data_IF_784574514928
#
_entry.id   IF_784574514928
#
_cell.length_a   1.000
_cell.length_b   1.000
_cell.length_c   1.000
_cell.angle_alpha   90.00
_cell.angle_beta   90.00
_cell.angle_gamma   90.00
#
_symmetry.space_group_name_H-M   'P 1'
#
loop_
_entity.id
_entity.type
_entity.pdbx_description
1 polymer ?
#
# COMPACT_ATOMS: atom_id res chain seq x y z
N UNK A 1 -15.60 -20.78 -0.09
CA UNK A 1 -14.75 -20.23 -0.35
C UNK A 1 -13.82 -20.71 0.52
N UNK A 2 -12.65 -20.85 0.43
CA UNK A 2 -11.94 -21.37 1.72
C UNK A 2 -11.43 -20.05 2.47
N UNK A 3 -11.23 -20.33 3.29
CA UNK A 3 -11.35 -19.47 4.37
C UNK A 3 -10.11 -17.92 4.48
N UNK A 4 -9.46 -18.03 3.02
CA UNK A 4 -8.63 -16.55 3.30
C UNK A 4 -8.75 -16.21 1.30
N UNK A 5 -9.60 -15.30 1.86
CA UNK A 5 -9.98 -14.13 0.54
C UNK A 5 -9.09 -13.23 0.40
N UNK A 6 -9.22 -12.57 -0.81
CA UNK A 6 -8.43 -11.39 -1.44
C UNK A 6 -9.16 -9.81 -0.47
N UNK A 7 -8.15 -9.57 -0.04
CA UNK A 7 -8.45 -8.38 1.26
C UNK A 7 -8.23 -6.81 0.04
N UNK A 8 -9.97 -5.99 0.23
CA UNK A 8 -9.57 -5.00 -0.86
C UNK A 8 -9.46 -3.78 0.35
N UNK A 9 -8.42 -2.96 0.41
CA UNK A 9 -8.24 -2.00 1.17
C UNK A 9 -7.06 -1.36 0.52
N UNK A 10 -6.67 -0.31 1.06
CA UNK A 10 -5.25 0.76 1.14
C UNK A 10 -4.36 -0.39 1.26
N UNK A 11 -2.98 -0.26 0.76
CA UNK A 11 -1.41 -1.05 1.41
C UNK A 11 -1.80 -0.44 2.79
N UNK A 12 -1.60 -1.07 3.49
CA UNK A 12 -1.21 -1.09 5.14
C UNK A 12 -0.03 -1.57 5.27
N UNK A 13 0.95 -1.08 5.65
CA UNK A 13 2.66 -1.43 5.96
C UNK A 13 2.77 -0.81 7.41
N UNK A 14 2.51 -2.08 8.54
CA UNK A 14 2.69 -1.71 10.08
C UNK A 14 4.08 -1.93 10.26
N UNK A 15 4.01 -1.25 11.29
CA UNK A 15 5.98 -1.59 11.84
C UNK A 15 5.63 -1.71 13.70
N UNK A 16 7.17 -2.10 14.26
CA UNK A 16 6.82 -2.32 15.22
C UNK A 16 7.23 -1.35 15.99
N UNK A 17 8.43 -0.59 15.75
CA UNK A 17 9.33 0.24 16.07
C UNK A 17 9.02 1.83 15.00
N UNK A 18 8.79 2.84 15.64
CA UNK A 18 8.38 3.92 15.38
C UNK A 18 9.83 4.83 14.49
N UNK A 19 11.26 4.09 15.10
CA UNK A 19 12.35 4.80 14.06
C UNK A 19 12.46 3.78 12.68
N UNK A 20 12.08 2.60 12.92
CA UNK A 20 11.64 1.75 11.64
C UNK A 20 10.84 2.07 10.35
N UNK A 21 9.73 2.41 11.25
CA UNK A 21 8.74 3.46 10.76
C UNK A 21 9.12 4.26 9.83
N UNK A 22 9.57 5.19 10.61
CA UNK A 22 10.26 7.29 9.88
C UNK A 22 11.25 6.66 8.79
N UNK A 23 12.36 5.67 9.25
CA UNK A 23 12.96 5.13 7.84
C UNK A 23 12.39 4.73 7.17
N UNK A 24 11.03 4.37 6.67
CA UNK A 24 10.59 3.00 6.37
C UNK A 24 10.89 1.78 5.74
N UNK A 25 11.82 1.21 6.98
CA UNK A 25 12.68 0.30 6.92
C UNK A 25 12.19 -1.16 7.28
N UNK A 26 11.31 -1.53 6.48
CA UNK A 26 10.44 -3.33 6.46
C UNK A 26 11.60 -4.37 6.88
N UNK A 27 12.64 -4.12 6.55
CA UNK A 27 13.33 -5.55 6.79
C UNK A 27 14.22 -5.63 8.24
N UNK A 28 14.07 -4.25 8.94
CA UNK A 28 14.72 -3.87 10.33
C UNK A 28 13.57 -4.69 11.07
N UNK A 29 12.54 -4.40 10.76
CA UNK A 29 10.98 -4.39 12.05
C UNK A 29 10.95 -5.98 12.16
N UNK A 30 10.49 -6.46 13.09
CA UNK A 30 9.96 -7.53 13.21
C UNK A 30 8.46 -8.05 12.57
N UNK A 31 7.85 -7.08 11.71
CA UNK A 31 6.33 -7.16 10.90
C UNK A 31 6.79 -7.65 9.26
N UNK A 32 7.71 -7.94 9.28
CA UNK A 32 7.65 -8.12 7.65
C UNK A 32 8.58 -9.35 7.10
N UNK A 33 8.48 -9.89 5.96
CA UNK A 33 9.29 -10.78 5.60
C UNK A 33 9.17 -10.81 4.01
N UNK A 34 10.06 -10.95 3.43
CA UNK A 34 9.92 -11.04 1.75
C UNK A 34 9.49 -11.96 1.46
N UNK A 35 9.21 -12.09 0.31
CA UNK A 35 8.14 -13.01 -0.34
C UNK A 35 8.97 -12.89 -2.45
N UNK A 36 9.89 -14.14 -2.31
CA UNK A 36 10.63 -14.16 -3.13
C UNK A 36 10.43 -15.62 -3.94
N UNK A 37 9.60 -16.15 -4.40
CA UNK A 37 9.29 -17.92 -4.76
C UNK A 37 10.39 -17.56 -5.66
N UNK A 38 10.86 -19.32 -5.86
CA UNK A 38 11.53 -19.81 -6.87
C UNK A 38 11.08 -20.81 -7.97
N UNK A 39 11.67 -20.59 -9.33
CA UNK A 39 10.71 -21.53 -10.16
C UNK A 39 11.42 -22.99 -9.86
N UNK A 40 10.69 -23.69 -9.39
CA UNK A 40 10.85 -25.13 -9.11
C UNK A 40 10.64 -25.97 -10.48
N UNK A 41 9.94 -25.95 -11.07
CA UNK A 41 9.25 -26.67 -12.53
C UNK A 41 9.01 -25.60 -13.36
N UNK A 42 9.67 -25.86 -14.60
CA UNK A 42 8.86 -24.99 -15.44
C UNK A 42 8.56 -25.89 -16.71
N UNK A 43 7.43 -25.82 -17.41
CA UNK A 43 6.47 -26.77 -18.00
C UNK A 43 5.99 -25.52 -19.29
N UNK A 44 5.52 -26.68 -20.52
CA UNK A 44 4.74 -26.28 -21.59
C UNK A 44 3.21 -26.88 -21.39
N UNK A 45 2.30 -25.44 -21.88
CA UNK A 45 1.02 -25.46 -21.71
C UNK A 45 0.38 -24.96 -20.92
N UNK A 46 -1.08 -24.72 -20.11
CA UNK A 46 -1.87 -23.94 -19.37
C UNK A 46 -1.35 -23.94 -17.74
N UNK A 47 -0.64 -25.15 -17.40
CA UNK A 47 0.11 -24.55 -16.44
C UNK A 47 1.91 -24.56 -16.87
N UNK A 48 2.53 -23.13 -16.75
CA UNK A 48 3.69 -23.05 -17.02
C UNK A 48 4.64 -22.96 -16.38
N UNK A 49 5.00 -22.37 -14.94
CA UNK A 49 5.41 -22.92 -13.99
C UNK A 49 5.25 -23.29 -12.38
N UNK A 50 5.58 -24.01 -11.58
CA UNK A 50 5.67 -23.79 -10.03
C UNK A 50 6.52 -23.09 -9.47
N UNK A 51 6.19 -22.08 -8.85
CA UNK A 51 7.23 -21.42 -7.78
C UNK A 51 7.42 -21.99 -6.77
N UNK A 52 7.92 -22.08 -6.04
CA UNK A 52 8.05 -22.43 -4.06
C UNK A 52 8.89 -21.63 -3.53
N UNK A 53 8.50 -21.68 -1.81
CA UNK A 53 9.30 -20.27 -0.86
C UNK A 53 8.50 -21.59 0.14
N UNK A 54 9.81 -21.46 1.06
CA UNK A 54 9.77 -21.68 2.50
C UNK A 54 9.74 -20.76 3.40
N UNK A 55 9.04 -20.11 4.49
CA UNK A 55 9.47 -19.00 4.96
C UNK A 55 8.94 -19.65 6.67
N UNK A 56 9.64 -19.20 7.55
CA UNK A 56 9.96 -19.47 8.86
C UNK A 56 9.17 -18.19 9.10
N UNK A 57 7.72 -19.11 10.04
CA UNK A 57 7.11 -17.81 10.92
C UNK A 57 7.42 -17.95 12.43
N UNK A 58 7.87 -17.08 12.69
CA UNK A 58 8.50 -16.62 14.62
C UNK A 58 6.47 -17.07 15.21
N UNK A 59 6.77 -17.28 16.11
CA UNK A 59 6.21 -17.78 17.22
C UNK A 59 5.05 -16.74 17.59
N UNK A 60 5.98 -15.49 17.30
CA UNK A 60 5.02 -13.89 17.63
C UNK A 60 3.73 -14.07 16.97
N UNK A 61 4.09 -13.98 15.60
CA UNK A 61 3.16 -13.94 14.67
C UNK A 61 1.84 -14.65 14.59
N UNK A 62 2.15 -15.73 15.32
CA UNK A 62 0.72 -16.95 15.69
C UNK A 62 -0.58 -16.50 16.52
N UNK A 63 -0.09 -15.48 17.30
CA UNK A 63 -1.53 -14.70 17.72
C UNK A 63 -2.30 -13.24 17.02
N UNK A 64 -1.38 -13.15 15.75
CA UNK A 64 -1.76 -12.00 15.03
C UNK A 64 -2.63 -12.31 14.00
N UNK A 65 -2.63 -11.81 12.94
CA UNK A 65 -3.12 -11.69 11.91
C UNK A 65 -1.97 -11.48 10.42
N UNK A 66 -2.14 -12.40 9.45
CA UNK A 66 -0.73 -12.19 8.85
C UNK A 66 -1.37 -12.68 7.20
N UNK A 67 -0.84 -11.70 6.73
CA UNK A 67 -1.21 -11.21 5.11
C UNK A 67 -0.05 -11.56 4.37
N UNK A 68 -0.36 -11.39 3.31
CA UNK A 68 1.19 -11.88 1.95
C UNK A 68 -0.35 -10.88 1.33
N UNK A 69 0.56 -9.78 0.78
CA UNK A 69 0.80 -8.76 -0.41
C UNK A 69 1.88 -9.54 -1.52
N UNK A 70 0.86 -9.38 -2.74
CA UNK A 70 1.35 -9.50 -3.69
C UNK A 70 1.63 -8.52 -4.87
N UNK A 71 2.66 -8.19 -5.06
CA UNK A 71 2.94 -7.41 -6.53
C UNK A 71 3.40 -8.00 -7.77
N UNK A 72 2.84 -7.40 -9.22
CA UNK A 72 3.56 -8.14 -10.06
C UNK A 72 3.43 -9.82 -10.42
N UNK A 73 2.71 -10.37 -10.17
CA UNK A 73 2.96 -11.86 -10.20
C UNK A 73 3.36 -12.50 -11.42
N UNK A 74 2.97 -11.46 -12.59
CA UNK A 74 3.20 -11.80 -13.74
C UNK A 74 2.43 -12.89 -15.11
N UNK A 75 1.54 -13.52 -13.96
CA UNK A 75 0.74 -14.10 -14.66
C UNK A 75 -0.30 -14.68 -13.80
N UNK A 76 -1.58 -15.27 -14.21
CA UNK A 76 -2.79 -15.74 -13.54
C UNK A 76 -1.95 -17.30 -12.53
N UNK A 77 -2.74 -17.64 -11.48
CA UNK A 77 -1.76 -17.99 -10.35
C UNK A 77 -2.80 -18.30 -9.19
N UNK A 78 -2.69 -19.80 -8.70
CA UNK A 78 -3.24 -20.46 -7.80
C UNK A 78 -1.85 -20.49 -6.83
N UNK A 79 -2.41 -19.74 -5.51
CA UNK A 79 -1.96 -19.42 -4.50
C UNK A 79 -2.13 -20.84 -3.51
N UNK A 80 -1.21 -21.86 -3.12
CA UNK A 80 -1.18 -22.62 -1.89
C UNK A 80 -0.25 -22.58 -1.15
N UNK A 81 -0.27 -22.80 0.26
CA UNK A 81 -0.24 -22.61 1.61
C UNK A 81 -0.20 -23.92 2.32
N UNK A 82 0.97 -24.47 2.47
CA UNK A 82 0.87 -25.69 3.69
C UNK A 82 -0.13 -27.39 2.96
N UNK A 83 -0.21 -26.94 1.83
CA UNK A 83 -1.18 -27.94 0.79
C UNK A 83 -2.43 -27.29 0.98
N UNK A 84 -2.51 -26.19 1.29
CA UNK A 84 -4.06 -25.87 0.95
C UNK A 84 -4.18 -24.68 0.39
N UNK A 85 -5.47 -24.84 -0.54
CA UNK A 85 -5.44 -23.46 -1.48
C UNK A 85 -6.24 -22.44 -0.79
N UNK A 86 -5.33 -21.20 -1.04
CA UNK A 86 -5.44 -20.17 -0.33
C UNK A 86 -6.55 -19.43 -1.47
N UNK A 87 -5.88 -19.04 -2.66
CA UNK A 87 -6.71 -17.96 -3.42
C UNK A 87 -6.07 -18.63 -5.16
N UNK A 88 -6.96 -18.58 -5.68
CA UNK A 88 -7.21 -18.06 -7.70
C UNK A 88 -7.32 -17.04 -8.22
N UNK A 89 -6.27 -16.28 -8.59
CA UNK A 89 -5.93 -15.49 -9.37
C UNK A 89 -5.79 -15.19 -10.48
N UNK A 90 -6.98 -14.71 -11.31
CA UNK A 90 -6.97 -14.69 -12.81
C UNK A 90 -6.54 -12.69 -13.49
N UNK A 91 -6.53 -11.96 -12.70
CA UNK A 91 -6.24 -10.56 -12.97
C UNK A 91 -4.72 -10.56 -12.14
N UNK A 92 -3.32 -10.66 -13.47
CA UNK A 92 -2.18 -10.37 -12.94
C UNK A 92 -0.96 -9.57 -12.99
N UNK A 93 -2.21 -8.03 -13.17
CA UNK A 93 -1.82 -6.80 -13.18
C UNK A 93 -2.04 -5.93 -12.24
N UNK A 94 -3.29 -6.21 -11.11
CA UNK A 94 -3.43 -5.77 -9.94
C UNK A 94 -2.55 -6.20 -8.88
N UNK A 95 -2.17 -5.61 -8.03
CA UNK A 95 -1.45 -5.67 -6.86
C UNK A 95 -2.86 -6.42 -5.96
N UNK A 96 -2.26 -7.97 -5.15
CA UNK A 96 -3.16 -8.77 -4.28
C UNK A 96 -2.71 -8.83 -2.83
N UNK A 97 -4.19 -8.86 -2.30
CA UNK A 97 -3.37 -9.00 -0.67
C UNK A 97 -4.13 -10.68 -0.23
N UNK A 98 -3.72 -11.14 0.76
CA UNK A 98 -4.38 -12.06 0.96
C UNK A 98 -4.29 -12.74 2.56
N UNK A 99 -5.24 -12.61 2.97
CA UNK A 99 -5.49 -13.50 4.65
C UNK A 99 -4.77 -14.78 5.03
N UNK A 100 -3.54 -14.86 5.69
CA UNK A 100 -3.02 -15.97 5.47
C UNK A 100 -2.82 -16.72 7.13
N UNK A 101 -3.94 -15.88 7.90
CA UNK A 101 -4.23 -15.95 9.51
C UNK A 101 -4.71 -17.84 9.31
N UNK A 102 -5.56 -17.95 8.39
CA UNK A 102 -6.16 -19.61 8.82
C UNK A 102 -5.51 -20.66 8.29
N UNK A 103 -4.14 -20.12 7.28
CA UNK A 103 -3.30 -21.16 6.82
C UNK A 103 -1.83 -21.34 7.46
N UNK A 104 -1.61 -20.79 7.90
CA UNK A 104 -0.06 -20.18 8.48
C UNK A 104 0.07 -21.16 9.81
N UNK A 105 1.22 -21.13 10.38
CA UNK A 105 1.47 -21.68 11.64
C UNK A 105 3.12 -21.62 12.08
N UNK A 106 3.58 -21.66 13.09
CA UNK A 106 4.19 -21.72 13.81
C UNK A 106 5.81 -22.56 13.30
N UNK A 107 6.69 -22.12 12.76
CA UNK A 107 8.05 -22.54 12.24
C UNK A 107 7.87 -22.57 10.46
N UNK A 108 8.37 -23.46 9.98
CA UNK A 108 8.34 -23.71 8.45
C UNK A 108 6.67 -24.32 7.83
N UNK A 109 6.65 -23.22 6.42
CA UNK A 109 5.51 -22.50 5.80
C UNK A 109 5.77 -22.98 4.56
N UNK A 110 5.08 -23.67 3.97
CA UNK A 110 5.69 -24.31 2.58
C UNK A 110 4.54 -22.93 1.07
N UNK A 111 5.08 -22.27 0.48
CA UNK A 111 4.26 -21.50 -0.51
C UNK A 111 4.16 -22.28 -1.75
N UNK A 112 3.25 -22.51 -2.38
CA UNK A 112 3.16 -22.87 -3.72
C UNK A 112 2.72 -22.12 -4.68
N UNK A 113 2.96 -22.01 -5.55
CA UNK A 113 1.99 -21.28 -6.70
C UNK A 113 1.99 -21.33 -7.88
N UNK A 114 1.44 -21.60 -8.82
CA UNK A 114 0.82 -22.54 -9.83
C UNK A 114 0.30 -21.53 -10.89
N UNK A 115 1.60 -21.22 -11.82
CA UNK A 115 1.65 -20.30 -12.82
C UNK A 115 0.59 -20.66 -14.08
N UNK A 116 0.18 -19.63 -14.75
CA UNK A 116 -0.74 -20.53 -16.08
C UNK A 116 -1.18 -19.29 -16.97
N UNK A 117 -0.72 -19.83 -18.35
CA UNK A 117 -0.66 -19.51 -19.45
C UNK A 117 -2.09 -18.73 -20.09
N UNK A 118 -2.94 -19.15 -19.35
CA UNK A 118 -4.50 -19.12 -19.96
C UNK A 118 -5.07 -17.68 -19.02
N UNK A 119 -3.83 -16.83 -19.15
CA UNK A 119 -4.32 -15.24 -18.80
C UNK A 119 -5.49 -14.69 -19.51
N UNK A 120 -6.44 -14.51 -19.24
CA UNK A 120 -7.78 -14.24 -19.08
C UNK A 120 -7.58 -12.43 -20.06
N UNK A 121 -6.67 -11.64 -19.11
CA UNK A 121 -6.35 -10.05 -19.44
C UNK A 121 -5.54 -10.50 -20.77
N UNK A 122 -4.51 -11.13 -20.95
CA UNK A 122 -4.12 -10.99 -22.51
C UNK A 122 -4.64 -12.00 -23.98
N UNK A 123 -6.02 -11.92 -23.21
CA UNK A 123 -6.95 -12.90 -23.93
C UNK A 123 -7.46 -11.19 -24.96
N UNK A 124 -7.78 -10.77 -24.04
CA UNK A 124 -8.26 -9.55 -24.13
C UNK A 124 -7.92 -8.21 -24.60
N UNK A 125 -6.39 -8.53 -24.23
CA UNK A 125 -5.52 -7.06 -24.42
C UNK A 125 -4.14 -7.72 -24.97
N UNK A 126 -4.07 -8.16 -26.14
CA UNK A 126 -2.24 -8.61 -26.75
C UNK A 126 -1.38 -8.00 -26.26
N UNK A 127 -1.94 -6.73 -26.07
CA UNK A 127 -0.37 -5.14 -25.71
C UNK A 127 -0.12 -5.20 -24.17
N UNK A 128 -1.19 -5.90 -23.40
CA UNK A 128 -1.08 -6.45 -21.66
C UNK A 128 0.66 -6.29 -21.62
N UNK A 129 1.60 -5.41 -20.67
CA UNK A 129 2.76 -5.97 -20.37
C UNK A 129 3.17 -7.60 -20.10
N UNK A 130 4.24 -7.60 -20.21
CA UNK A 130 4.82 -8.89 -20.17
C UNK A 130 5.52 -8.47 -18.78
N UNK A 131 5.11 -9.06 -17.51
CA UNK A 131 6.26 -8.89 -16.44
C UNK A 131 7.35 -10.10 -16.14
N UNK A 132 8.42 -9.23 -16.40
CA UNK A 132 9.74 -9.94 -16.28
C UNK A 132 10.51 -10.20 -15.09
N UNK A 133 9.94 -10.23 -14.38
CA UNK A 133 10.43 -10.46 -13.01
C UNK A 133 9.08 -10.54 -12.14
N UNK A 134 8.70 -11.40 -11.45
CA UNK A 134 7.39 -11.84 -11.06
C UNK A 134 8.05 -12.06 -9.61
N UNK A 135 6.63 -11.50 -8.64
CA UNK A 135 6.58 -11.26 -7.28
C UNK A 135 7.72 -10.44 -6.83
N UNK A 136 8.44 -9.31 -7.48
CA UNK A 136 9.11 -8.20 -7.68
C UNK A 136 8.37 -7.30 -6.09
N UNK A 137 9.10 -6.89 -5.22
CA UNK A 137 7.99 -6.29 -4.12
C UNK A 137 6.93 -6.90 -2.96
N UNK A 138 6.74 -8.58 -3.40
CA UNK A 138 5.98 -8.99 -2.76
C UNK A 138 6.15 -9.44 -1.57
N UNK A 139 5.40 -8.85 -0.55
CA UNK A 139 6.00 -9.20 1.19
C UNK A 139 5.00 -9.65 1.78
N UNK A 140 5.20 -11.18 3.08
CA UNK A 140 3.97 -10.89 4.04
C UNK A 140 4.38 -9.80 5.15
N UNK A 141 3.93 -9.50 5.99
CA UNK A 141 3.54 -8.70 7.28
C UNK A 141 2.67 -9.29 8.21
N UNK A 142 3.09 -9.50 9.47
CA UNK A 142 2.14 -9.28 11.06
C UNK A 142 1.12 -7.81 11.12
N UNK A 143 -0.09 -7.97 11.10
CA UNK A 143 -0.69 -7.33 12.27
C UNK A 143 -1.42 -7.76 14.12
N UNK A 144 -1.70 -6.53 14.47
CA UNK A 144 -1.65 -7.70 16.06
C UNK A 144 -3.67 -7.45 15.62
N UNK A 145 -3.90 -8.64 16.42
CA UNK A 145 -5.50 -8.35 16.48
C UNK A 145 -6.51 -7.52 16.37
N UNK A 146 -5.83 -6.40 17.14
CA UNK A 146 -6.34 -4.86 17.08
C UNK A 146 -5.11 -4.23 16.31
N UNK A 147 -5.78 -3.37 14.99
CA UNK A 147 -4.59 -2.98 14.69
C UNK A 147 -5.71 -2.22 13.54
N UNK A 148 -5.12 -1.01 12.77
CA UNK A 148 -5.85 -0.03 11.76
C UNK A 148 -5.99 -1.48 10.59
N UNK A 149 -7.19 -1.50 10.07
CA UNK A 149 -7.67 -2.11 9.13
C UNK A 149 -7.42 -1.24 7.80
N UNK A 150 -7.62 -0.23 7.84
CA UNK A 150 -7.89 0.89 6.61
C UNK A 150 -7.83 2.33 6.94
N UNK A 151 -7.44 2.98 6.03
CA UNK A 151 -7.34 4.30 6.11
C UNK A 151 -7.68 5.30 4.58
N UNK A 152 -8.38 6.81 4.62
CA UNK A 152 -8.73 7.41 4.30
C UNK A 152 -8.14 8.99 4.15
N UNK A 153 -7.09 9.64 3.67
CA UNK A 153 -6.94 10.84 4.16
C UNK A 153 -7.41 11.54 2.67
N UNK A 154 -8.61 12.85 3.23
CA UNK A 154 -9.07 13.68 1.79
C UNK A 154 -8.24 14.95 2.26
N UNK A 155 -7.68 15.71 1.58
CA UNK A 155 -7.09 16.55 1.56
C UNK A 155 -8.01 17.78 1.54
N UNK A 156 -8.88 18.31 2.10
CA UNK A 156 -9.32 19.87 2.00
C UNK A 156 -8.76 21.29 2.38
N UNK A 157 -8.25 21.41 1.03
CA UNK A 157 -7.29 22.80 0.66
C UNK A 157 -8.50 23.92 0.85
N UNK A 158 -7.83 25.04 1.62
CA UNK A 158 -9.02 26.42 1.76
C UNK A 158 -9.36 27.04 0.75
N UNK A 159 -10.50 26.91 0.78
CA UNK A 159 -11.09 27.22 -0.46
C UNK A 159 -10.98 29.25 -0.84
N UNK A 160 -10.28 29.69 0.29
CA UNK A 160 -10.32 31.53 0.02
C UNK A 160 -8.66 31.76 0.04
N UNK A 161 -7.59 30.43 -0.50
CA UNK A 161 -6.48 30.85 -0.59
C UNK A 161 -5.55 30.85 0.87
N UNK A 162 -6.51 31.00 1.82
CA UNK A 162 -5.49 30.88 3.31
C UNK A 162 -4.10 30.63 3.17
N UNK A 163 -3.43 30.48 4.33
CA UNK A 163 -2.08 29.67 4.26
C UNK A 163 -2.07 28.36 5.68
N UNK A 164 -3.38 27.81 5.16
CA UNK A 164 -4.05 26.24 6.31
C UNK A 164 -4.50 25.49 5.46
N UNK A 165 -4.79 24.25 5.61
CA UNK A 165 -5.53 23.22 5.22
C UNK A 165 -5.55 22.33 6.03
N UNK A 166 -7.27 22.07 5.97
CA UNK A 166 -7.81 20.74 6.68
C UNK A 166 -7.82 19.34 6.32
N UNK A 167 -7.40 18.17 6.97
CA UNK A 167 -7.19 17.28 6.57
C UNK A 167 -8.58 16.69 7.05
N UNK A 168 -8.86 15.39 6.05
CA UNK A 168 -10.01 14.88 6.87
C UNK A 168 -9.15 13.73 7.09
N UNK A 169 -9.49 12.69 7.95
CA UNK A 169 -8.40 11.91 8.43
C UNK A 169 -9.33 10.97 9.10
N UNK A 170 -10.08 9.59 8.07
CA UNK A 170 -10.55 8.59 8.55
C UNK A 170 -9.61 7.05 9.02
N UNK A 171 -9.64 6.61 10.08
CA UNK A 171 -8.71 5.60 10.42
C UNK A 171 -10.43 4.20 10.67
N UNK A 172 -9.86 3.20 9.71
CA UNK A 172 -10.92 2.19 10.29
C UNK A 172 -9.97 1.31 10.85
N UNK A 173 -10.48 1.25 12.02
CA UNK A 173 -9.62 0.38 13.22
C UNK A 173 -10.79 -1.34 13.43
N UNK A 174 -9.51 -2.39 13.43
CA UNK A 174 -10.56 -3.56 13.71
C UNK A 174 -10.39 -4.42 14.68
N UNK A 175 -11.01 -5.27 15.48
CA UNK A 175 -10.87 -6.30 16.47
C UNK A 175 -10.84 -7.45 16.34
N UNK A 176 -9.97 -8.01 15.60
CA UNK A 176 -9.98 -9.89 15.24
C UNK A 176 -10.63 -10.52 16.75
N UNK A 177 -10.14 -10.59 18.01
CA UNK A 177 -10.99 -10.63 19.19
C UNK A 177 -12.49 -11.46 18.60
N UNK A 178 -12.52 -12.53 19.36
CA UNK A 178 -13.81 -12.92 19.69
C UNK A 178 -15.07 -12.20 20.80
N UNK A 179 -14.17 -11.15 21.52
CA UNK A 179 -14.48 -10.16 22.74
C UNK A 179 -14.20 -8.98 22.47
N UNK A 180 -14.86 -7.74 23.47
CA UNK A 180 -14.47 -6.35 22.94
C UNK A 180 -13.40 -6.06 23.45
N UNK A 181 -12.80 -5.32 22.80
CA UNK A 181 -11.44 -4.67 23.43
C UNK A 181 -11.30 -3.33 23.31
N UNK A 182 -10.56 -2.58 23.86
CA UNK A 182 -10.51 -1.22 23.72
C UNK A 182 -8.81 -0.85 23.30
N UNK A 183 -9.03 -0.19 22.10
CA UNK A 183 -7.89 0.35 21.24
C UNK A 183 -7.63 2.15 21.40
N UNK A 184 -6.45 2.77 21.69
CA UNK A 184 -6.06 3.96 21.14
C UNK A 184 -5.80 4.02 19.91
N UNK A 185 -6.57 4.66 18.84
CA UNK A 185 -5.92 4.93 17.70
C UNK A 185 -5.56 6.52 17.66
N UNK A 186 -4.49 6.89 17.04
CA UNK A 186 -4.39 8.48 16.86
C UNK A 186 -3.32 8.86 15.61
N UNK A 187 -2.65 9.97 15.98
CA UNK A 187 -2.21 10.15 14.32
C UNK A 187 -0.55 11.56 14.98
N UNK A 188 0.61 11.62 14.64
CA UNK A 188 0.62 12.56 14.48
C UNK A 188 1.33 13.19 13.27
N UNK A 189 1.38 14.80 13.08
CA UNK A 189 1.56 15.26 11.69
C UNK A 189 2.64 16.36 11.31
N UNK A 190 3.92 15.80 10.89
CA UNK A 190 5.27 16.69 10.71
C UNK A 190 5.04 17.65 9.41
N UNK A 191 5.67 18.42 9.60
CA UNK A 191 6.13 19.55 8.53
C UNK A 191 7.02 18.81 7.48
N UNK A 192 7.27 19.28 6.28
CA UNK A 192 8.39 18.51 5.20
C UNK A 192 9.62 18.61 6.13
N UNK A 193 10.03 19.67 7.34
CA UNK A 193 11.34 19.57 7.68
C UNK A 193 11.39 19.29 9.43
N UNK A 194 10.46 18.16 9.45
CA UNK A 194 10.32 17.49 10.86
C UNK A 194 9.81 18.02 11.13
N UNK A 195 8.89 19.29 11.71
CA UNK A 195 8.74 19.81 12.48
C UNK A 195 7.18 19.45 13.19
N UNK A 196 6.99 18.17 14.55
CA UNK A 196 5.34 18.42 14.64
C UNK A 196 4.20 19.48 15.01
N UNK A 197 3.57 19.38 14.27
CA UNK A 197 2.93 20.37 14.05
C UNK A 197 1.19 20.08 14.50
N UNK A 198 0.78 18.44 14.47
CA UNK A 198 -0.59 18.79 15.17
C UNK A 198 -0.31 17.11 15.54
N UNK A 199 -1.16 16.63 16.52
CA UNK A 199 -1.28 15.10 16.60
C UNK A 199 -2.76 15.19 17.46
N UNK A 200 -3.04 14.23 17.79
CA UNK A 200 -4.56 13.86 18.79
C UNK A 200 -4.28 12.15 18.51
N UNK A 201 -5.22 11.61 19.16
CA UNK A 201 -5.55 10.27 19.65
C UNK A 201 -6.98 10.06 20.33
N UNK A 202 -7.73 8.90 20.48
CA UNK A 202 -8.81 8.67 21.20
C UNK A 202 -8.92 7.33 21.66
N UNK A 203 -9.47 7.05 22.52
CA UNK A 203 -9.56 5.55 22.64
C UNK A 203 -11.19 4.74 22.86
N UNK A 204 -11.62 4.32 21.56
CA UNK A 204 -12.75 3.07 21.45
C UNK A 204 -12.84 2.04 21.64
N UNK A 205 -13.62 1.58 22.41
CA UNK A 205 -14.08 -0.30 22.65
C UNK A 205 -15.03 -0.76 20.89
N UNK A 206 -13.95 -1.44 20.26
CA UNK A 206 -14.71 -2.30 19.37
C UNK A 206 -14.80 -3.74 19.58
N UNK A 207 -16.44 -4.06 19.26
CA UNK A 207 -16.77 -5.50 19.64
C UNK A 207 -15.73 -6.33 19.27
N UNK A 208 -16.08 -7.71 19.38
CA UNK A 208 -15.43 -8.76 18.96
C UNK A 208 -15.89 -8.99 17.34
N UNK A 209 -14.88 -9.39 16.48
CA UNK A 209 -14.98 -9.84 15.07
C UNK A 209 -15.44 -8.53 14.79
N UNK A 210 -15.35 -7.27 14.95
CA UNK A 210 -15.83 -6.32 13.71
C UNK A 210 -14.49 -5.11 13.58
N UNK A 211 -15.34 -3.56 13.19
CA UNK A 211 -14.44 -2.47 12.63
C UNK A 211 -15.23 -1.59 12.96
N UNK A 212 -14.61 -0.76 13.92
CA UNK A 212 -14.93 1.00 13.80
C UNK A 212 -14.33 1.79 12.97
N UNK A 213 -14.71 3.18 12.85
CA UNK A 213 -14.33 4.04 12.41
C UNK A 213 -14.37 5.71 13.05
N UNK A 214 -12.74 5.66 13.17
CA UNK A 214 -12.66 6.65 14.04
C UNK A 214 -11.96 8.28 13.12
N UNK A 215 -12.55 9.39 13.07
CA UNK A 215 -12.71 10.46 12.13
C UNK A 215 -11.79 11.29 12.97
N UNK A 216 -10.89 12.26 12.66
CA UNK A 216 -10.35 13.60 12.57
C UNK A 216 -10.21 14.55 11.97
N UNK A 217 -10.18 15.69 12.38
CA UNK A 217 -10.27 17.19 11.22
C UNK A 217 -9.50 18.28 11.82
N UNK A 218 -7.67 17.30 11.54
CA UNK A 218 -7.04 18.51 11.99
C UNK A 218 -6.39 19.92 10.87
N UNK A 219 -6.41 20.95 11.66
CA UNK A 219 -6.18 21.79 10.92
C UNK A 219 -4.40 21.81 11.22
N UNK A 220 -3.95 22.18 9.49
CA UNK A 220 -2.43 22.38 8.89
C UNK A 220 -2.41 23.66 8.98
N UNK A 221 -1.66 24.37 9.58
CA UNK A 221 -1.36 26.24 9.23
C UNK A 221 0.04 26.07 8.08
N UNK A 222 -0.44 27.43 7.25
CA UNK A 222 0.81 27.34 5.99
C UNK A 222 1.19 26.22 5.36
N UNK A 223 -0.13 25.92 5.02
CA UNK A 223 -0.08 24.42 3.63
C UNK A 223 0.62 25.26 2.73
N UNK A 224 0.31 26.60 2.23
CA UNK A 224 0.07 26.95 0.74
C UNK A 224 1.57 27.40 0.22
N UNK A 225 2.52 27.47 1.52
CA UNK A 225 4.17 27.92 1.86
C UNK A 225 4.92 26.54 1.59
N UNK A 226 4.40 25.10 1.64
CA UNK A 226 4.55 23.95 1.34
C UNK A 226 3.93 23.37 0.39
N UNK A 227 3.29 23.99 -0.85
CA UNK A 227 2.06 23.19 -1.70
C UNK A 227 3.19 22.62 -1.91
N UNK A 228 2.48 21.31 -2.80
CA UNK A 228 2.81 20.21 -3.54
C UNK A 228 2.88 20.78 -5.25
N UNK A 229 3.92 21.04 -6.00
CA UNK A 229 4.14 21.25 -6.92
C UNK A 229 5.03 20.13 -8.14
N UNK A 230 4.79 20.20 -9.02
CA UNK A 230 5.21 19.58 -9.85
C UNK A 230 6.69 19.45 -9.98
N UNK A 231 6.52 20.48 -10.43
CA UNK A 231 7.49 21.33 -11.26
C UNK A 231 8.84 21.44 -9.94
N UNK A 232 8.52 21.27 -8.83
CA UNK A 232 9.48 21.21 -7.72
C UNK A 232 10.82 20.16 -7.80
N UNK A 233 11.64 20.78 -7.62
CA UNK A 233 12.83 19.34 -7.97
C UNK A 233 12.82 18.26 -6.82
N UNK A 234 12.07 19.03 -5.94
CA UNK A 234 11.82 18.50 -3.89
C UNK A 234 10.61 18.82 -3.84
N UNK A 235 9.65 18.53 -4.32
CA UNK A 235 7.81 18.64 -3.58
C UNK A 235 8.29 18.20 -2.27
N UNK A 236 7.48 19.43 -1.35
CA UNK A 236 7.62 19.24 0.40
C UNK A 236 6.15 18.29 0.46
N UNK A 237 6.86 17.01 1.41
CA UNK A 237 5.86 16.02 1.69
C UNK A 237 5.97 16.61 3.05
N UNK A 238 4.45 16.31 3.51
CA UNK A 238 3.93 16.57 5.11
C UNK A 238 4.47 14.79 5.48
N UNK A 239 4.59 14.56 6.49
CA UNK A 239 4.48 12.77 7.07
C UNK A 239 3.75 12.73 8.09
N UNK A 240 3.02 11.85 7.82
CA UNK A 240 1.61 11.66 8.71
C UNK A 240 1.97 10.43 9.21
N UNK A 241 2.24 9.77 11.01
CA UNK A 241 2.37 8.84 11.48
C UNK A 241 1.40 8.54 11.92
N UNK A 242 0.46 7.23 11.56
CA UNK A 242 -0.98 6.53 11.79
C UNK A 242 0.02 6.07 13.02
N UNK A 243 -0.84 5.40 14.43
CA UNK A 243 -0.43 4.75 15.50
C UNK A 243 -1.56 4.20 16.33
N UNK A 244 -1.60 2.55 16.74
CA UNK A 244 -2.33 1.74 17.77
C UNK A 244 -1.89 2.00 18.66
N UNK A 245 -1.78 2.07 20.38
CA UNK A 245 -1.74 1.88 21.64
C UNK A 245 -2.82 0.88 22.28
N UNK A 246 -2.04 0.32 23.44
CA UNK A 246 -2.53 -0.57 24.03
C UNK A 246 -1.95 -0.40 25.72
N UNK A 247 -2.91 0.36 26.56
CA UNK A 247 -2.05 0.12 27.90
C UNK A 247 -1.16 1.14 27.93
N UNK A 248 -0.94 2.57 27.12
CA UNK A 248 0.10 2.66 26.61
C UNK A 248 1.41 2.74 26.58
N UNK A 249 1.43 1.55 25.66
CA UNK A 249 2.27 1.13 24.72
C UNK A 249 1.65 0.86 23.53
N UNK A 250 2.83 1.66 22.66
CA UNK A 250 2.13 1.24 21.00
C UNK A 250 2.55 -0.24 20.59
N UNK A 251 1.33 -0.52 19.55
CA UNK A 251 1.77 -1.60 19.41
C UNK A 251 2.08 -1.20 17.72
N UNK A 252 1.77 -0.71 16.39
CA UNK A 252 2.05 -0.69 15.31
C UNK A 252 1.81 1.01 15.33
N UNK A 253 2.72 1.21 14.13
CA UNK A 253 3.00 2.37 13.26
C UNK A 253 3.14 2.44 12.00
N UNK A 254 2.29 3.64 11.56
CA UNK A 254 2.23 3.37 9.57
C UNK A 254 2.57 4.16 9.38
N UNK A 255 3.35 4.61 8.65
CA UNK A 255 4.63 6.25 8.03
C UNK A 255 3.87 6.85 6.39
N UNK A 256 3.07 7.82 6.52
CA UNK A 256 2.54 8.20 5.38
C UNK A 256 3.20 9.37 4.90
N UNK A 257 3.05 9.81 3.27
CA UNK A 257 3.68 11.12 3.33
C UNK A 257 2.25 11.85 2.25
N UNK A 258 1.87 12.87 2.65
CA UNK A 258 0.98 13.44 1.92
C UNK A 258 1.58 14.86 1.52
N UNK A 259 0.66 15.60 0.49
CA UNK A 259 0.96 16.84 -0.26
C UNK A 259 0.14 17.30 -0.28
N UNK A 260 0.23 18.71 0.05
CA UNK A 260 -0.99 19.46 -0.10
C UNK A 260 -1.05 20.02 -1.66
N UNK A 261 -1.67 19.72 -2.49
CA UNK A 261 -1.92 20.37 -3.65
C UNK A 261 -3.36 19.78 -4.17
N UNK A 262 -3.86 20.73 -4.95
CA UNK A 262 -5.15 20.45 -5.82
C UNK A 262 -5.23 20.42 -7.47
N UNK A 263 -5.73 19.44 -8.15
CA UNK A 263 -5.90 19.34 -9.23
C UNK A 263 -7.26 19.68 -9.43
N UNK A 264 -8.15 20.23 -10.36
CA UNK A 264 -9.52 20.15 -10.45
C UNK A 264 -9.93 20.35 -12.26
N UNK A 265 -11.38 19.74 -12.12
CA UNK A 265 -11.35 19.48 -14.09
C UNK A 265 -12.77 21.20 -13.58
N UNK A 266 -12.08 22.24 -14.01
CA UNK A 266 -13.25 23.70 -14.13
C UNK A 266 -13.28 24.01 -15.75
N UNK A 267 -14.65 23.99 -16.40
CA UNK A 267 -14.88 24.54 -17.48
C UNK A 267 -14.24 23.77 -18.36
N UNK A 268 -13.78 22.47 -18.35
CA UNK A 268 -13.11 21.40 -19.32
C UNK A 268 -11.89 21.16 -19.29
N UNK A 269 -11.54 22.26 -18.79
CA UNK A 269 -10.00 22.55 -18.14
C UNK A 269 -9.61 22.51 -16.71
N UNK A 270 -8.34 21.16 -17.28
CA UNK A 270 -7.63 20.85 -15.70
C UNK A 270 -6.60 22.35 -15.50
N UNK A 271 -7.01 22.20 -13.80
CA UNK A 271 -6.53 23.61 -12.98
C UNK A 271 -5.65 22.41 -12.27
N UNK A 272 -4.64 23.65 -11.47
CA UNK A 272 -3.72 22.94 -10.79
C UNK A 272 -3.30 24.01 -9.86
N UNK A 273 -3.79 24.31 -8.89
CA UNK A 273 -3.35 25.47 -7.23
C UNK A 273 -4.14 26.47 -8.35
N UNK A 274 -5.09 26.59 -8.66
CA UNK A 274 -5.99 27.61 -9.47
C UNK A 274 -5.01 28.03 -11.06
N UNK A 275 -4.01 27.56 -11.27
CA UNK A 275 -3.55 27.78 -12.51
C UNK A 275 -3.79 26.57 -13.98
N UNK A 276 -4.11 27.06 -14.96
CA UNK A 276 -4.48 26.40 -15.97
C UNK A 276 -3.40 25.02 -16.26
N UNK A 277 -3.42 23.72 -16.12
CA UNK A 277 -2.30 23.36 -16.70
C UNK A 277 -2.83 22.43 -17.91
N UNK A 278 -1.81 23.24 -19.09
CA UNK A 278 -2.04 22.84 -20.43
C UNK A 278 -0.91 21.34 -20.38
N UNK A 279 -1.56 20.38 -20.75
CA UNK A 279 -1.00 18.96 -21.08
C UNK A 279 -0.08 19.04 -22.14
N UNK A 280 1.31 18.77 -21.84
CA UNK A 280 2.41 17.92 -23.07
C UNK A 280 2.71 16.93 -23.13
N UNK A 281 1.90 16.33 -23.75
CA UNK A 281 1.86 14.76 -23.88
C UNK A 281 3.26 14.38 -23.85
N UNK A 282 3.35 12.76 -23.89
CA UNK A 282 4.14 12.16 -24.45
C UNK A 282 3.47 10.61 -23.89
N UNK A 283 3.51 9.64 -25.10
CA UNK A 283 3.41 8.07 -25.21
C UNK A 283 4.27 7.70 -23.90
N UNK A 284 3.98 7.04 -23.27
CA UNK A 284 5.28 5.88 -22.56
C UNK A 284 4.68 4.95 -21.86
N UNK A 285 4.77 3.60 -22.20
CA UNK A 285 4.69 2.51 -21.01
C UNK A 285 5.84 2.31 -20.25
N UNK A 286 5.72 1.92 -19.04
CA UNK A 286 6.91 1.30 -17.97
C UNK A 286 7.71 0.40 -18.40
N UNK A 287 8.99 0.54 -18.03
CA UNK A 287 10.18 -0.30 -18.45
C UNK A 287 10.22 -1.40 -17.73
N UNK A 288 11.20 -2.13 -17.83
CA UNK A 288 10.88 -3.88 -17.21
C UNK A 288 11.65 -3.38 -15.49
N UNK A 289 12.03 -2.50 -15.20
CA UNK A 289 12.44 -2.06 -14.02
C UNK A 289 12.27 -0.74 -13.66
N UNK A 290 12.05 -0.59 -12.24
CA UNK A 290 11.87 0.84 -11.35
C UNK A 290 13.10 1.54 -11.93
N UNK A 291 14.34 1.22 -11.73
CA UNK A 291 15.35 2.34 -12.06
C UNK A 291 15.22 2.62 -13.74
N UNK A 292 15.29 2.05 -14.55
CA UNK A 292 14.99 2.57 -15.89
C UNK A 292 13.94 3.11 -16.10
N UNK A 293 12.52 2.78 -15.50
CA UNK A 293 11.14 3.53 -16.13
C UNK A 293 11.37 5.24 -15.33
N UNK A 294 12.18 5.15 -13.99
CA UNK A 294 12.76 6.47 -13.01
C UNK A 294 13.40 7.47 -14.27
N UNK A 295 14.26 6.73 -14.63
CA UNK A 295 15.47 7.58 -15.52
C UNK A 295 14.84 8.26 -16.87
N UNK A 296 13.82 7.28 -17.38
CA UNK A 296 13.45 7.31 -18.64
C UNK A 296 12.14 8.54 -18.19
N UNK A 297 11.28 8.82 -17.21
CA UNK A 297 10.66 9.42 -17.04
C UNK A 297 11.31 11.28 -16.71
N UNK A 298 12.65 11.23 -16.18
CA UNK A 298 13.41 12.20 -15.73
C UNK A 298 13.86 12.79 -16.97
N UNK A 299 14.11 12.31 -18.40
CA UNK A 299 14.58 12.28 -19.33
C UNK A 299 13.01 13.34 -19.91
N UNK A 300 11.80 12.64 -19.89
CA UNK A 300 10.80 13.06 -20.57
C UNK A 300 10.15 14.43 -20.04
N UNK A 301 10.39 14.41 -18.39
CA UNK A 301 10.59 15.52 -17.84
C UNK A 301 11.37 16.83 -18.35
N UNK A 302 12.80 16.33 -18.21
CA UNK A 302 13.58 17.28 -19.18
C UNK A 302 13.60 18.03 -20.25
N UNK A 303 12.53 17.17 -21.55
CA UNK A 303 12.19 17.70 -22.65
C UNK A 303 10.94 18.40 -22.35
N UNK A 304 10.50 18.88 -21.29
CA UNK A 304 8.99 19.50 -21.04
C UNK A 304 7.83 18.49 -21.05
N UNK A 305 8.16 17.55 -21.05
CA UNK A 305 6.80 16.59 -20.76
C UNK A 305 6.27 16.87 -19.55
N UNK A 306 4.92 17.28 -19.51
CA UNK A 306 3.96 17.10 -18.11
C UNK A 306 3.30 16.27 -18.05
N UNK A 307 2.83 15.26 -18.79
CA UNK A 307 1.91 14.31 -19.12
C UNK A 307 2.10 13.14 -19.63
N UNK A 308 2.19 11.75 -19.01
CA UNK A 308 2.20 10.37 -19.73
C UNK A 308 0.97 9.73 -20.02
N UNK A 309 0.69 9.63 -21.36
CA UNK A 309 -0.05 8.21 -22.12
C UNK A 309 0.25 7.31 -21.97
N UNK A 310 0.05 6.47 -20.94
CA UNK A 310 0.59 4.35 -21.21
C UNK A 310 -0.51 3.71 -22.25
N UNK A 311 -0.27 3.52 -22.88
CA UNK A 311 -1.78 2.61 -24.11
C UNK A 311 -1.97 1.81 -23.08
N UNK A 312 -1.43 1.40 -21.58
CA UNK A 312 -2.69 0.40 -20.54
C UNK A 312 -1.66 1.38 -19.63
N UNK A 313 -3.02 1.02 -18.59
CA UNK A 313 -3.18 1.51 -17.19
C UNK A 313 -1.91 0.44 -15.86
N UNK A 314 -1.13 1.41 -15.51
CA UNK A 314 0.64 1.10 -15.12
C UNK A 314 0.12 1.06 -13.72
#
# INVERSE_FOLDING_TARGET
TPGGGRVYRTEVVPYDARHDAEARNREAGGYWKAFEPEVTIATEGPLHAVLEQEIEIPFAWTDGMVYLHVENPGSAYSLWLNDRQVAEVSDPLTPAEFDLTPFIREGANDFKLLMRNDNPARQLDAAAPVVRKSFENSYLYYQNKRSIADFEIGLVPDSLGRDFGMLDLKIVTQNAYNYEEPVTVGYDIYSPQGKLLEFNMTEITIPGRSTDTVRFSPFIYHTYKNKWEAESKTPPLYKVMLFTRRNGVYKEYMPLKIGFGKTELVDGRIMRLGKELKPVKAGYNAAADRKTTLAELKALKAKGKNTICPDYPQ
#
